data_IF_299524797392
#
_entry.id   IF_299524797392
#
_cell.length_a   1.000
_cell.length_b   1.000
_cell.length_c   1.000
_cell.angle_alpha   90.00
_cell.angle_beta   90.00
_cell.angle_gamma   90.00
#
_symmetry.space_group_name_H-M   'P 1'
#
loop_
_entity.id
_entity.type
_entity.pdbx_description
1 polymer ?
#
# COMPACT_ATOMS: atom_id res chain seq x y z
N UNK A 1 -1.90 9.29 -8.75
CA UNK A 1 -1.74 10.15 -8.19
C UNK A 1 -1.24 9.84 -6.60
N UNK A 2 -0.63 10.48 -6.06
CA UNK A 2 -0.04 10.16 -4.66
C UNK A 2 -1.41 10.93 -3.62
N UNK A 3 -1.64 9.83 -2.42
CA UNK A 3 -2.68 10.50 -1.99
C UNK A 3 -2.03 10.50 -0.38
N UNK A 4 -1.92 11.71 0.05
CA UNK A 4 -1.66 11.95 1.64
C UNK A 4 -2.42 11.42 2.64
N UNK A 5 -1.44 10.61 3.38
CA UNK A 5 -2.02 9.96 4.86
C UNK A 5 -2.83 10.53 5.61
N UNK A 6 -3.01 12.14 5.58
CA UNK A 6 -3.80 13.07 6.44
C UNK A 6 -5.28 13.03 6.18
N UNK A 7 -5.61 12.83 4.46
CA UNK A 7 -6.42 12.69 3.77
C UNK A 7 -7.42 11.91 3.92
N UNK A 8 -7.10 10.54 4.38
CA UNK A 8 -7.26 9.54 4.51
C UNK A 8 -7.84 9.23 6.23
N UNK A 9 -9.28 8.55 7.13
CA UNK A 9 -9.72 8.36 7.68
C UNK A 9 -8.62 7.49 7.92
N UNK A 10 -8.56 7.07 9.71
CA UNK A 10 -7.73 5.48 9.69
C UNK A 10 -8.79 4.31 9.14
N UNK A 11 -9.26 4.15 9.80
CA UNK A 11 -10.63 3.08 8.97
C UNK A 11 -10.36 3.22 7.42
N UNK A 12 -10.49 4.00 7.08
CA UNK A 12 -9.94 3.95 5.57
C UNK A 12 -8.73 3.41 4.73
N UNK A 13 -7.79 3.95 5.28
CA UNK A 13 -6.53 3.69 5.64
C UNK A 13 -6.05 1.79 5.69
N UNK A 14 -6.60 1.72 6.68
CA UNK A 14 -6.87 -0.07 7.54
C UNK A 14 -7.05 -0.63 6.34
N UNK A 15 -8.81 -0.45 5.97
CA UNK A 15 -8.95 -0.89 4.80
C UNK A 15 -8.60 -1.25 3.54
N UNK A 16 -8.07 -0.09 2.98
CA UNK A 16 -6.54 -0.06 2.20
C UNK A 16 -5.52 -1.43 1.92
N UNK A 17 -5.08 -0.74 3.41
CA UNK A 17 -3.92 -1.85 3.39
C UNK A 17 -4.34 -3.45 3.33
N UNK A 18 -5.73 -3.78 4.42
CA UNK A 18 -6.14 -4.58 4.29
C UNK A 18 -6.22 -5.93 2.61
N UNK A 19 -6.96 -4.72 1.81
CA UNK A 19 -7.01 -4.85 0.57
C UNK A 19 -5.89 -5.07 -0.80
N UNK A 20 -4.72 -4.60 0.13
CA UNK A 20 -3.87 -4.74 -0.78
C UNK A 20 -3.07 -6.23 -0.55
N UNK A 21 -2.74 -6.74 1.14
CA UNK A 21 -2.33 -7.59 2.22
C UNK A 21 -3.48 -8.85 1.27
N UNK A 22 -4.59 -8.88 1.22
CA UNK A 22 -5.90 -10.08 -0.05
C UNK A 22 -5.12 -9.58 -1.40
N UNK A 23 -4.56 -8.92 -2.13
CA UNK A 23 -4.71 -8.83 -3.03
C UNK A 23 -3.21 -9.82 -3.87
N UNK A 24 -2.17 -9.12 -2.36
CA UNK A 24 -0.74 -9.60 -2.95
C UNK A 24 -0.50 -11.12 -2.62
N UNK A 25 -1.20 -11.92 -2.04
CA UNK A 25 -1.65 -13.10 -2.31
C UNK A 25 -0.83 -14.07 -2.38
N UNK A 26 0.54 -13.89 -1.86
CA UNK A 26 1.70 -14.59 -1.84
C UNK A 26 1.18 -15.92 -0.50
N UNK A 27 0.85 -16.42 -0.35
CA UNK A 27 0.50 -18.08 0.69
C UNK A 27 0.35 -17.50 2.37
N UNK A 28 -1.02 -17.28 2.25
CA UNK A 28 -1.47 -18.04 3.93
C UNK A 28 -0.32 -19.80 4.16
N UNK A 29 0.78 -18.72 4.31
CA UNK A 29 2.35 -21.02 4.07
C UNK A 29 3.17 -20.23 4.71
N UNK A 30 3.08 -20.93 5.71
CA UNK A 30 4.53 -21.05 6.88
C UNK A 30 5.62 -20.13 7.37
N UNK A 31 5.08 -19.01 7.49
CA UNK A 31 6.26 -18.37 7.83
C UNK A 31 5.35 -16.73 9.08
N UNK A 32 5.33 -17.27 10.36
CA UNK A 32 4.81 -17.00 11.69
C UNK A 32 3.96 -15.35 11.69
N UNK A 33 3.96 -14.84 10.35
CA UNK A 33 3.45 -13.05 10.62
C UNK A 33 2.03 -13.27 10.13
N UNK A 34 1.03 -12.63 11.24
CA UNK A 34 -0.28 -12.31 11.65
C UNK A 34 -0.49 -11.17 10.47
N UNK A 35 -1.51 -11.36 9.99
CA UNK A 35 -2.29 -10.33 9.52
C UNK A 35 -2.19 -9.24 9.66
N UNK A 36 -2.22 -9.12 10.76
CA UNK A 36 -2.41 -7.84 12.00
C UNK A 36 -0.88 -7.70 11.71
N UNK A 37 0.22 -8.48 11.95
CA UNK A 37 1.44 -7.59 11.72
C UNK A 37 1.93 -7.10 10.55
N UNK A 38 1.55 -7.70 9.30
CA UNK A 38 1.56 -7.03 7.99
C UNK A 38 1.06 -5.82 7.75
N UNK A 39 -0.30 -5.70 8.29
CA UNK A 39 -1.09 -4.75 8.22
C UNK A 39 -0.36 -3.62 9.34
N UNK A 40 0.55 -3.47 10.07
CA UNK A 40 1.36 -2.96 11.27
C UNK A 40 2.48 -2.41 10.29
N UNK A 41 3.04 -3.32 9.95
CA UNK A 41 4.32 -3.15 8.66
C UNK A 41 4.33 -2.22 7.51
N UNK A 42 3.08 -2.59 6.81
CA UNK A 42 2.52 -1.63 5.98
C UNK A 42 2.57 -0.39 6.17
N UNK A 43 1.04 -0.04 7.39
CA UNK A 43 0.71 1.36 7.97
C UNK A 43 2.44 1.99 8.50
N UNK A 44 3.07 1.45 8.97
CA UNK A 44 4.62 2.10 9.41
C UNK A 44 5.45 2.47 7.71
N UNK A 45 5.20 1.68 7.19
CA UNK A 45 5.92 1.95 5.94
C UNK A 45 5.80 3.20 5.01
N UNK A 46 4.50 3.62 5.38
CA UNK A 46 3.61 4.26 4.91
C UNK A 46 3.87 5.73 6.09
N UNK A 47 3.50 5.89 6.95
CA UNK A 47 4.21 6.78 8.11
C UNK A 47 5.30 6.99 8.10
N UNK A 48 6.26 6.18 7.33
CA UNK A 48 7.89 6.39 7.00
C UNK A 48 8.29 7.15 6.06
N UNK A 49 7.23 7.25 5.01
CA UNK A 49 7.75 7.62 3.58
C UNK A 49 7.94 6.19 2.80
N UNK A 50 8.56 5.18 3.34
CA UNK A 50 8.57 4.23 2.18
C UNK A 50 7.82 3.59 1.47
N UNK A 51 6.31 3.32 1.80
CA UNK A 51 5.40 3.09 0.87
C UNK A 51 4.52 4.76 0.77
N UNK A 52 3.76 4.98 -0.63
CA UNK A 52 3.03 5.78 -0.97
C UNK A 52 1.23 4.82 -1.38
N UNK A 53 0.32 5.77 -0.67
CA UNK A 53 -0.56 5.48 -1.63
C UNK A 53 -1.14 5.94 -2.74
N UNK A 54 -1.26 5.62 -3.83
CA UNK A 54 -1.59 5.30 -5.30
C UNK A 54 -3.02 5.75 -5.62
N UNK A 55 -3.69 6.77 -6.01
CA UNK A 55 -4.98 6.77 -6.90
C UNK A 55 -4.63 6.51 -7.96
N UNK A 56 -5.06 5.40 -8.99
CA UNK A 56 -5.29 5.31 -10.33
C UNK A 56 -6.23 6.12 -11.12
N UNK A 57 -6.50 7.25 -11.52
CA UNK A 57 -8.26 7.47 -11.75
C UNK A 57 -8.82 6.90 -13.06
N UNK A 58 -7.86 6.12 -13.76
CA UNK A 58 -7.97 4.70 -14.64
C UNK A 58 -9.25 4.03 -14.24
N UNK A 59 -9.00 3.07 -13.10
CA UNK A 59 -9.78 2.07 -12.81
C UNK A 59 -10.59 2.54 -11.37
N UNK A 60 -10.51 4.04 -11.28
CA UNK A 60 -11.26 4.72 -10.02
C UNK A 60 -10.45 3.97 -8.69
N UNK A 61 -9.69 3.45 -8.32
CA UNK A 61 -8.87 2.32 -7.52
C UNK A 61 -7.63 3.03 -6.59
N UNK A 62 -7.60 2.37 -5.10
CA UNK A 62 -6.39 2.88 -4.38
C UNK A 62 -5.32 1.47 -4.50
N UNK A 63 -3.87 2.10 -4.77
CA UNK A 63 -3.04 0.68 -4.61
C UNK A 63 -1.90 1.56 -3.57
N UNK A 64 -0.93 0.82 -2.94
CA UNK A 64 -0.47 0.68 -2.14
C UNK A 64 0.92 0.05 -2.97
N UNK A 65 1.93 1.72 -3.12
CA UNK A 65 3.53 1.04 -3.92
C UNK A 65 4.41 1.66 -2.74
N UNK A 66 5.68 0.73 -2.49
CA UNK A 66 7.24 1.16 -2.52
C UNK A 66 7.08 2.44 -3.04
N UNK A 67 7.94 3.43 -2.18
CA UNK A 67 8.08 4.80 -2.92
C UNK A 67 9.17 4.39 -3.53
N UNK A 68 10.07 3.11 -3.48
CA UNK A 68 11.18 3.20 -4.79
C UNK A 68 10.46 2.13 -5.89
N UNK A 69 9.67 1.18 -6.02
CA UNK A 69 8.70 0.82 -7.16
C UNK A 69 7.97 1.99 -7.94
N UNK A 70 7.16 2.87 -6.83
CA UNK A 70 6.45 4.19 -7.64
C UNK A 70 7.89 5.30 -8.06
N UNK A 71 9.00 5.31 -8.03
CA UNK A 71 9.94 6.09 -8.67
C UNK A 71 10.10 5.30 -9.80
N UNK A 72 10.79 3.90 -9.70
CA UNK A 72 11.20 3.39 -11.20
C UNK A 72 9.97 3.43 -12.29
N UNK A 73 8.68 3.09 -11.53
CA UNK A 73 7.50 3.06 -12.69
C UNK A 73 7.62 4.26 -13.32
N UNK A 74 7.69 5.65 -12.70
CA UNK A 74 7.82 6.83 -13.53
C UNK A 74 8.98 7.01 -14.52
N UNK A 75 9.98 6.28 -14.09
CA UNK A 75 11.13 6.49 -14.97
C UNK A 75 10.86 5.46 -16.02
N UNK A 76 10.06 4.52 -16.21
CA UNK A 76 10.21 3.56 -17.63
C UNK A 76 9.49 4.05 -18.44
N UNK A 77 8.73 5.10 -18.21
CA UNK A 77 7.58 5.54 -19.25
C UNK A 77 7.75 6.82 -19.89
N UNK A 78 9.62 7.35 -20.04
CA UNK A 78 10.81 8.50 -20.86
C UNK A 78 11.07 7.87 -21.76
#
# INVERSE_FOLDING_TARGET
MIIPLDQLSPETLNAIIEGFILREGTEYGAEDVSKEAKISQVKKQLEQGSAVLVYSELHESINILPSDQFKAGMEEQI
#
